data_IF_768604529663
#
_entry.id   IF_768604529663
#
_cell.length_a   1.000
_cell.length_b   1.000
_cell.length_c   1.000
_cell.angle_alpha   90.00
_cell.angle_beta   90.00
_cell.angle_gamma   90.00
#
_symmetry.space_group_name_H-M   'P 1'
#
loop_
_entity.id
_entity.type
_entity.pdbx_description
1 polymer ?
#
# COMPACT_ATOMS: atom_id res chain seq x y z
N UNK A 1 -18.38 -4.32 3.84
CA UNK A 1 -17.90 -4.40 2.62
C UNK A 1 -17.97 -4.94 1.41
N UNK A 2 -18.04 -5.50 0.10
CA UNK A 2 -18.45 -6.47 -0.60
C UNK A 2 -16.92 -5.96 -1.22
N UNK A 3 -15.85 -7.47 -1.54
CA UNK A 3 -15.24 -7.68 -1.89
C UNK A 3 -14.73 -8.50 -3.23
N UNK A 4 -14.49 -8.03 -4.15
CA UNK A 4 -14.28 -8.92 -5.48
C UNK A 4 -13.20 -9.26 -5.95
N UNK A 5 -12.88 -10.46 -6.62
CA UNK A 5 -11.16 -10.83 -6.97
C UNK A 5 -10.62 -9.67 -7.79
N UNK A 6 -10.83 -8.91 -8.56
CA UNK A 6 -10.05 -7.87 -9.52
C UNK A 6 -9.52 -8.40 -10.54
N UNK A 7 -8.37 -7.69 -10.99
CA UNK A 7 -7.35 -8.07 -11.66
C UNK A 7 -5.95 -7.72 -11.14
N UNK A 8 -4.81 -8.29 -11.73
CA UNK A 8 -3.51 -8.00 -11.22
C UNK A 8 -2.96 -7.41 -12.13
N UNK A 9 -3.77 -6.63 -13.22
CA UNK A 9 -3.43 -5.33 -13.73
C UNK A 9 -4.38 -4.48 -13.99
N UNK A 10 -4.09 -3.51 -14.09
CA UNK A 10 -3.06 -2.52 -13.85
C UNK A 10 -2.11 -2.67 -12.20
N UNK A 11 -0.96 -2.07 -11.93
CA UNK A 11 -0.62 -2.28 -10.61
C UNK A 11 -0.80 -0.96 -10.02
N UNK A 12 -1.09 -1.31 -8.63
CA UNK A 12 -1.34 -0.04 -7.82
C UNK A 12 -2.96 -0.10 -7.51
N UNK A 13 -3.32 1.24 -7.12
CA UNK A 13 -5.06 1.75 -6.94
C UNK A 13 -5.61 2.43 -8.28
N UNK A 14 -6.16 1.45 -8.96
CA UNK A 14 -6.67 2.45 -10.03
C UNK A 14 -8.58 2.26 -10.26
N UNK A 15 -8.87 3.23 -10.48
CA UNK A 15 -10.57 3.58 -10.13
C UNK A 15 -10.85 3.05 -11.61
N UNK A 16 -11.97 2.89 -11.69
CA UNK A 16 -12.46 2.65 -13.28
C UNK A 16 -13.96 3.13 -13.68
N UNK A 17 -14.29 4.50 -12.16
CA UNK A 17 -15.61 4.79 -12.56
C UNK A 17 -16.73 4.32 -11.28
N UNK A 18 -16.80 3.10 -11.07
CA UNK A 18 -17.59 2.44 -10.35
C UNK A 18 -16.49 1.85 -8.82
N UNK A 19 -15.31 1.79 -9.16
CA UNK A 19 -15.25 1.13 -7.73
C UNK A 19 -13.14 1.19 -7.87
N UNK A 20 -12.73 0.69 -7.32
CA UNK A 20 -11.55 0.83 -7.30
C UNK A 20 -10.81 -0.54 -7.11
N UNK A 21 -9.62 -1.04 -8.22
CA UNK A 21 -8.85 -2.18 -8.22
C UNK A 21 -7.59 -2.09 -7.72
N UNK A 22 -7.24 -2.72 -6.82
CA UNK A 22 -6.02 -3.08 -6.15
C UNK A 22 -5.14 -4.02 -6.64
N UNK A 23 -3.63 -3.50 -7.09
CA UNK A 23 -2.61 -4.86 -6.94
C UNK A 23 -1.51 -4.53 -6.71
N UNK A 24 -0.81 -5.32 -6.28
CA UNK A 24 0.40 -4.73 -5.32
C UNK A 24 1.19 -6.35 -5.72
N UNK A 25 2.66 -6.31 -6.17
CA UNK A 25 3.52 -7.61 -6.73
C UNK A 25 4.18 -7.49 -4.75
N UNK A 26 4.17 -8.93 -4.69
CA UNK A 26 5.32 -9.46 -3.82
C UNK A 26 5.50 -11.08 -3.79
N UNK A 27 6.73 -11.20 -4.24
CA UNK A 27 6.96 -13.01 -4.23
C UNK A 27 7.19 -13.54 -2.98
N UNK A 28 7.54 -13.08 -2.07
CA UNK A 28 7.87 -13.98 -1.11
C UNK A 28 6.70 -13.21 0.45
N UNK A 29 6.06 -12.63 0.27
CA UNK A 29 4.46 -12.36 0.90
C UNK A 29 4.10 -13.46 0.75
N UNK A 30 3.66 -13.68 2.29
CA UNK A 30 3.06 -14.64 2.69
C UNK A 30 0.90 -14.46 3.09
N UNK A 31 1.18 -13.08 3.24
CA UNK A 31 -0.30 -12.39 3.44
C UNK A 31 0.17 -10.79 3.20
N UNK A 32 -1.16 -9.78 2.32
CA UNK A 32 -1.22 -9.24 2.27
C UNK A 32 -2.33 -8.25 2.52
N UNK A 33 -2.35 -7.22 2.88
CA UNK A 33 -3.55 -6.80 3.58
C UNK A 33 -3.53 -5.59 3.22
N UNK A 34 -4.68 -5.08 2.65
CA UNK A 34 -5.22 -4.23 2.53
C UNK A 34 -5.64 -2.82 3.24
N UNK A 35 -5.20 -1.81 4.03
CA UNK A 35 -5.50 -1.00 4.74
C UNK A 35 -6.36 0.43 4.49
N UNK A 36 -7.24 0.61 4.45
CA UNK A 36 -8.23 1.61 3.99
C UNK A 36 -8.24 2.57 5.49
N UNK A 37 -8.20 3.94 5.33
CA UNK A 37 -7.92 5.30 6.20
C UNK A 37 -9.29 6.31 5.72
N UNK A 38 -10.09 6.61 6.94
CA UNK A 38 -11.05 7.72 6.55
C UNK A 38 -10.34 9.06 6.15
N UNK A 39 -9.05 9.36 6.95
CA UNK A 39 -8.11 10.50 5.97
C UNK A 39 -6.58 10.26 5.94
N UNK A 40 -5.62 11.26 5.43
CA UNK A 40 -4.45 11.42 5.74
C UNK A 40 -4.22 11.50 7.14
N UNK A 41 -5.32 11.97 8.40
CA UNK A 41 -4.78 12.67 9.64
C UNK A 41 -5.32 11.30 10.38
N UNK A 42 -5.59 10.26 10.23
CA UNK A 42 -6.26 8.81 10.71
C UNK A 42 -5.17 8.40 11.28
N UNK A 43 -4.88 8.27 12.17
CA UNK A 43 -4.09 7.17 13.57
C UNK A 43 -4.18 5.74 13.18
N UNK A 44 -4.86 5.22 12.77
CA UNK A 44 -5.55 3.87 12.58
C UNK A 44 -6.22 3.78 11.10
N UNK A 45 -6.25 2.06 10.91
CA UNK A 45 -6.79 2.03 9.94
C UNK A 45 -8.09 2.02 10.61
N UNK A 46 -9.30 2.32 9.14
CA UNK A 46 -10.37 1.95 9.45
C UNK A 46 -11.06 0.52 8.97
N UNK A 47 -10.54 -0.03 8.20
CA UNK A 47 -10.84 -1.38 7.82
C UNK A 47 -8.54 -1.88 7.51
N UNK A 48 -9.37 -3.10 7.38
CA UNK A 48 -7.98 -4.03 6.94
C UNK A 48 -8.36 -5.35 6.16
N UNK A 49 -8.19 -5.23 5.11
CA UNK A 49 -8.78 -6.36 3.97
C UNK A 49 -7.91 -7.35 3.58
N UNK A 50 -7.67 -8.56 3.95
CA UNK A 50 -6.84 -9.44 3.21
C UNK A 50 -7.05 -9.51 1.75
N UNK A 51 -5.79 -9.50 1.13
CA UNK A 51 -5.78 -9.75 -0.40
C UNK A 51 -5.96 -11.31 -0.54
N UNK A 52 -6.64 -12.30 -1.11
CA UNK A 52 -7.27 -13.34 -0.76
C UNK A 52 -6.65 -13.70 -2.38
N UNK A 53 -6.91 -13.03 -3.58
CA UNK A 53 -6.41 -13.55 -4.67
C UNK A 53 -4.91 -12.65 -5.26
N UNK A 54 -4.34 -13.93 -6.21
CA UNK A 54 -3.06 -14.37 -6.25
C UNK A 54 -2.32 -15.03 -7.42
N UNK A 55 -2.42 -14.33 -8.12
CA UNK A 55 -1.83 -14.12 -9.65
C UNK A 55 -0.64 -13.75 -10.06
N UNK A 56 0.94 -14.79 -10.44
CA UNK A 56 1.81 -14.50 -11.54
C UNK A 56 2.63 -13.57 -10.08
N UNK A 57 2.48 -13.69 -8.79
CA UNK A 57 2.75 -12.97 -7.37
C UNK A 57 2.55 -11.92 -7.27
N UNK A 58 1.28 -11.57 -7.84
CA UNK A 58 0.49 -10.30 -7.82
C UNK A 58 -0.94 -10.70 -6.65
N UNK A 59 -0.65 -9.78 -5.80
CA UNK A 59 -1.85 -9.65 -4.75
C UNK A 59 -3.13 -8.68 -5.14
N UNK A 60 -4.20 -9.29 -5.73
CA UNK A 60 -5.38 -8.15 -5.68
C UNK A 60 -6.73 -8.51 -5.07
N UNK A 61 -7.48 -7.11 -5.50
CA UNK A 61 -8.86 -7.19 -4.77
C UNK A 61 -9.59 -6.29 -5.64
N UNK A 62 -11.03 -6.36 -5.98
CA UNK A 62 -11.44 -4.84 -6.20
C UNK A 62 -12.79 -4.55 -5.44
N UNK A 63 -13.00 -3.41 -4.98
CA UNK A 63 -13.47 -2.45 -4.02
C UNK A 63 -14.66 -1.78 -4.69
N UNK A 64 -16.05 -2.54 -4.83
CA UNK A 64 -17.05 -1.96 -5.72
C UNK A 64 -17.35 -0.20 -4.51
N UNK A 65 -17.91 1.12 -5.57
CA UNK A 65 -18.52 2.25 -4.54
C UNK A 65 -17.18 3.17 -3.54
N UNK A 66 -15.74 1.88 -3.65
CA UNK A 66 -14.91 3.20 -3.25
C UNK A 66 -14.01 4.24 -4.71
N UNK A 67 -14.01 5.34 -3.85
CA UNK A 67 -13.81 6.43 -5.31
C UNK A 67 -12.69 6.81 -5.09
N UNK A 68 -12.00 7.78 -5.92
CA UNK A 68 -10.69 9.32 -5.63
C UNK A 68 -10.82 9.86 -4.27
N UNK A 69 -9.89 9.74 -3.80
CA UNK A 69 -9.78 10.51 -2.29
C UNK A 69 -9.55 9.29 -1.75
N UNK A 70 -10.22 8.19 -1.59
CA UNK A 70 -9.61 6.79 -1.04
C UNK A 70 -8.22 7.07 -0.52
N UNK A 71 -7.71 7.23 0.98
CA UNK A 71 -6.45 6.67 1.50
C UNK A 71 -6.28 5.27 1.98
N UNK A 72 -5.51 5.18 1.71
CA UNK A 72 -4.77 3.52 2.08
C UNK A 72 -3.57 3.41 1.88
N UNK A 73 -2.75 2.22 2.54
CA UNK A 73 -1.43 1.55 2.73
C UNK A 73 -1.47 -0.11 3.08
N UNK A 74 -0.63 -0.80 2.73
CA UNK A 74 -0.04 -2.08 2.85
C UNK A 74 -0.11 -2.49 3.85
N UNK A 75 0.01 -3.79 4.84
CA UNK A 75 0.73 -4.48 5.70
C UNK A 75 0.63 -5.87 4.76
N UNK A 76 2.33 -6.50 4.64
CA UNK A 76 2.66 -7.83 4.17
C UNK A 76 3.15 -7.74 5.22
N UNK A 77 3.06 -9.22 4.80
CA UNK A 77 3.25 -10.95 6.02
C UNK A 77 4.35 -11.69 5.37
N UNK A 78 5.15 -11.99 6.06
CA UNK A 78 5.93 -13.32 5.54
C UNK A 78 7.39 -13.16 6.71
N UNK A 79 8.49 -14.15 6.01
CA UNK A 79 9.27 -14.22 7.11
C UNK A 79 10.43 -12.96 7.39
N UNK A 80 10.60 -12.80 9.04
CA UNK A 80 11.50 -11.80 9.80
C UNK A 80 12.81 -12.40 9.83
N UNK A 81 13.65 -12.42 8.67
CA UNK A 81 14.80 -13.47 8.80
C UNK A 81 16.00 -12.44 8.32
N UNK A 82 16.21 -11.66 9.30
CA UNK A 82 17.36 -10.43 8.44
C UNK A 82 18.55 -11.10 7.78
N UNK A 83 18.91 -11.97 8.75
CA UNK A 83 20.28 -12.43 7.94
C UNK A 83 20.31 -13.04 6.60
N UNK A 84 19.06 -13.62 6.19
CA UNK A 84 18.58 -14.35 4.72
C UNK A 84 17.95 -12.98 4.22
N UNK A 85 18.18 -11.74 4.27
CA UNK A 85 17.49 -10.67 3.58
C UNK A 85 15.60 -10.63 3.60
N UNK A 86 15.17 -11.36 4.70
CA UNK A 86 13.63 -11.21 4.51
C UNK A 86 13.46 -10.17 5.85
N UNK A 87 12.48 -8.89 5.90
CA UNK A 87 12.13 -8.36 6.89
C UNK A 87 10.84 -7.88 6.90
N UNK A 88 9.60 -9.02 6.25
CA UNK A 88 8.72 -8.90 6.53
C UNK A 88 8.07 -8.56 7.95
N UNK A 89 7.88 -7.25 7.99
CA UNK A 89 6.84 -7.09 9.51
C UNK A 89 5.85 -6.30 9.45
N UNK A 90 4.28 -7.01 9.86
CA UNK A 90 3.42 -6.50 9.28
C UNK A 90 2.81 -5.25 9.87
N UNK A 91 3.43 -5.00 11.17
CA UNK A 91 3.58 -4.02 12.40
C UNK A 91 3.54 -2.41 11.51
N UNK A 92 4.10 -2.32 10.35
CA UNK A 92 4.65 -1.50 9.94
C UNK A 92 3.32 -1.53 8.19
N UNK A 93 2.99 -0.05 8.41
CA UNK A 93 2.13 0.28 7.11
C UNK A 93 2.82 0.51 6.64
N UNK A 94 2.92 0.40 5.11
CA UNK A 94 3.83 0.18 4.14
C UNK A 94 3.20 1.04 2.64
N UNK A 95 3.85 2.12 2.36
CA UNK A 95 3.18 2.91 1.22
C UNK A 95 3.08 1.71 0.07
N UNK A 96 2.29 2.11 -1.20
CA UNK A 96 1.54 1.46 -2.87
C UNK A 96 3.00 1.99 -3.35
N UNK A 97 4.21 0.96 -3.92
CA UNK A 97 4.88 2.18 -4.49
C UNK A 97 4.67 1.83 -5.87
N UNK A 98 3.26 1.38 -6.49
CA UNK A 98 2.59 2.19 -7.63
C UNK A 98 1.44 3.48 -7.25
N UNK A 99 1.55 3.89 -6.07
CA UNK A 99 0.73 5.16 -5.59
C UNK A 99 0.96 6.14 -6.96
N UNK A 100 -0.30 6.91 -6.78
CA UNK A 100 -0.10 8.28 -8.21
C UNK A 100 -0.47 9.26 -7.70
N UNK A 101 -0.70 9.31 -5.99
CA UNK A 101 -0.32 10.51 -5.10
C UNK A 101 -0.39 9.73 -3.77
N UNK A 102 0.11 10.94 -2.72
CA UNK A 102 0.85 10.39 -1.60
C UNK A 102 -0.05 11.66 -0.90
N UNK A 103 -0.89 10.78 0.47
CA UNK A 103 -2.21 11.51 0.72
C UNK A 103 -0.89 12.19 2.25
N UNK A 104 -0.33 11.47 2.76
CA UNK A 104 0.54 11.97 4.04
C UNK A 104 1.67 11.59 3.49
N UNK A 105 2.24 12.33 3.97
CA UNK A 105 3.87 12.37 4.15
C UNK A 105 4.56 11.38 5.47
N UNK A 106 5.98 11.12 5.44
CA UNK A 106 6.02 10.65 6.23
C UNK A 106 6.38 11.40 7.48
N UNK A 107 5.94 11.02 8.96
CA UNK A 107 5.81 11.51 10.32
C UNK A 107 7.15 11.00 11.36
N UNK A 108 8.07 11.32 11.30
CA UNK A 108 9.18 10.72 11.88
C UNK A 108 8.79 10.30 13.47
N UNK A 109 9.25 9.23 13.76
CA UNK A 109 8.70 8.39 14.94
C UNK A 109 9.75 6.57 14.79
N UNK A 110 10.05 6.46 15.81
CA UNK A 110 10.61 5.12 16.25
C UNK A 110 10.00 3.77 15.25
N UNK A 111 8.84 3.81 15.50
CA UNK A 111 8.28 2.87 15.15
C UNK A 111 7.85 2.91 13.63
N UNK A 112 8.41 3.70 12.97
CA UNK A 112 8.46 3.21 11.26
C UNK A 112 9.51 2.68 10.90
N UNK A 113 10.51 2.26 11.77
CA UNK A 113 11.33 1.25 11.75
C UNK A 113 11.03 -0.51 12.48
N UNK A 114 11.73 -1.17 10.69
CA UNK A 114 11.49 -2.51 11.35
C UNK A 114 11.85 -2.98 12.11
N UNK A 115 13.00 -2.66 12.76
CA UNK A 115 13.73 -3.13 13.94
C UNK A 115 13.56 -1.88 14.84
N UNK A 116 14.03 -2.35 16.27
CA UNK A 116 13.91 -1.23 17.35
C UNK A 116 15.15 -0.49 17.26
N UNK A 117 14.90 0.59 16.94
CA UNK A 117 16.01 1.95 17.16
C UNK A 117 16.54 1.59 18.73
N UNK A 118 18.30 1.91 19.12
CA UNK A 118 19.15 1.35 20.22
C UNK A 118 19.04 0.12 20.77
N UNK A 119 18.61 -1.21 20.16
CA UNK A 119 18.56 -1.99 20.55
C UNK A 119 20.02 -2.94 20.02
N UNK A 120 20.38 -3.57 21.22
CA UNK A 120 21.68 -4.10 21.02
C UNK A 120 21.85 -5.57 19.66
N UNK A 121 21.02 -5.57 19.40
CA UNK A 121 21.05 -6.89 18.16
C UNK A 121 20.59 -5.67 16.52
N UNK A 122 20.76 -4.43 17.30
CA UNK A 122 20.34 -3.43 15.96
C UNK A 122 19.16 -3.89 14.82
N UNK A 123 19.58 -4.02 13.72
CA UNK A 123 18.51 -4.37 12.40
C UNK A 123 18.14 -5.59 12.75
N UNK A 124 18.72 -6.53 13.28
CA UNK A 124 18.48 -7.91 13.55
C UNK A 124 17.44 -8.13 14.25
N UNK A 125 17.10 -7.23 14.70
CA UNK A 125 16.00 -7.00 16.16
C UNK A 125 14.86 -6.56 15.32
N UNK A 126 13.23 -6.95 15.87
CA UNK A 126 12.07 -6.69 15.23
C UNK A 126 11.30 -5.77 15.89
N UNK A 127 11.12 -4.88 15.66
CA UNK A 127 9.99 -4.14 15.85
C UNK A 127 8.49 -4.10 15.92
N UNK A 128 7.39 -4.57 17.05
CA UNK A 128 6.48 -4.54 16.90
C UNK A 128 5.76 -3.41 17.09
N UNK A 129 5.94 -2.19 17.35
CA UNK A 129 5.31 -0.89 17.36
C UNK A 129 4.37 -0.92 15.95
N UNK A 130 3.21 -0.58 16.19
CA UNK A 130 1.96 -0.37 14.82
C UNK A 130 2.89 1.20 14.26
N UNK A 131 3.09 1.42 13.19
CA UNK A 131 3.37 2.51 12.42
C UNK A 131 2.13 3.72 11.68
N UNK A 132 0.79 2.64 12.07
CA UNK A 132 -0.07 3.50 11.23
C UNK A 132 -0.35 5.01 11.81
N UNK A 133 0.12 5.57 12.74
CA UNK A 133 -0.45 6.93 13.01
C UNK A 133 0.92 7.89 12.57
N UNK A 134 1.93 6.85 11.86
CA UNK A 134 3.30 8.00 11.28
C UNK A 134 3.62 7.96 10.09
N UNK A 135 2.72 6.28 9.48
CA UNK A 135 3.69 5.70 8.38
C UNK A 135 2.95 6.79 7.02
N UNK A 136 3.26 7.18 5.83
CA UNK A 136 3.09 7.56 4.57
C UNK A 136 2.27 6.87 3.85
N UNK A 137 0.98 7.43 3.74
CA UNK A 137 -0.27 6.95 2.78
C UNK A 137 -1.07 7.26 1.33
N UNK A 138 -0.79 6.35 0.58
CA UNK A 138 -1.18 6.75 -0.76
C UNK A 138 -2.85 7.10 -0.58
N UNK A 139 -2.85 7.69 -1.68
CA UNK A 139 -4.41 8.51 -2.12
C UNK A 139 -4.46 7.81 -3.51
N UNK A 140 -6.33 7.18 -3.81
CA UNK A 140 -6.52 6.88 -5.12
C UNK A 140 -6.65 8.11 -5.61
N UNK A 141 -6.51 8.53 -6.81
CA UNK A 141 -6.59 9.93 -8.09
C UNK A 141 -7.91 9.40 -8.61
N UNK A 142 -8.49 10.18 -9.06
CA UNK A 142 -8.90 10.27 -10.68
C UNK A 142 -8.07 10.33 -12.10
N UNK A 143 -7.95 9.57 -12.91
CA UNK A 143 -6.48 9.55 -13.58
C UNK A 143 -7.41 10.49 -14.67
N UNK A 144 -8.55 11.08 -14.85
CA UNK A 144 -8.57 12.21 -15.61
C UNK A 144 -8.24 13.77 -16.01
N UNK A 145 -8.18 13.81 -16.98
CA UNK A 145 -7.87 14.94 -17.40
C UNK A 145 -7.66 15.67 -19.00
N UNK A 146 -8.52 16.71 -19.30
CA UNK A 146 -8.63 17.06 -20.17
C UNK A 146 -7.55 17.87 -20.56
N UNK A 147 -6.56 17.37 -22.15
CA UNK A 147 -5.48 17.67 -22.61
C UNK A 147 -5.73 18.43 -23.85
N UNK A 148 -7.04 18.60 -24.03
CA UNK A 148 -7.41 19.43 -24.75
C UNK A 148 -6.66 19.11 -26.75
N UNK A 149 -6.05 19.79 -27.09
CA UNK A 149 -5.52 19.40 -28.49
C UNK A 149 -3.80 19.17 -28.37
N UNK A 150 -3.54 18.84 -27.05
CA UNK A 150 -1.94 18.66 -26.85
C UNK A 150 -2.08 17.21 -27.87
N UNK A 151 -0.60 16.90 -28.50
CA UNK A 151 -0.24 15.69 -28.83
C UNK A 151 1.67 15.95 -28.59
N UNK A 152 1.93 14.90 -29.15
CA UNK A 152 3.67 14.51 -28.58
C UNK A 152 3.96 15.35 -30.23
N UNK A 153 5.26 15.90 -30.32
CA UNK A 153 5.54 17.22 -30.92
C UNK A 153 6.00 16.46 -32.23
N UNK A 154 6.23 15.08 -32.41
CA UNK A 154 7.29 13.63 -32.89
C UNK A 154 8.14 14.37 -33.52
N UNK A 155 9.00 15.39 -33.06
CA UNK A 155 10.37 15.97 -33.72
C UNK A 155 11.05 14.67 -33.62
N UNK A 156 12.07 14.98 -34.88
CA UNK A 156 12.97 13.43 -34.75
C UNK A 156 14.47 13.81 -33.75
#
# INVERSE_FOLDING_TARGET
MLIWPGKAYPLGGTWDGKGVNFAIFSEHATKVELCLFDSADSDQQTHCIPLTEHTDRIWHCYLPGVGPGQVYGYRVHGPYEPASGHRFNPSKVLLDPYAKAIARDVKWDDSLFGYRVGDSDADLSMDDRDSAAFAPLAEVIDPFFDWGDDRSPCRP
#
